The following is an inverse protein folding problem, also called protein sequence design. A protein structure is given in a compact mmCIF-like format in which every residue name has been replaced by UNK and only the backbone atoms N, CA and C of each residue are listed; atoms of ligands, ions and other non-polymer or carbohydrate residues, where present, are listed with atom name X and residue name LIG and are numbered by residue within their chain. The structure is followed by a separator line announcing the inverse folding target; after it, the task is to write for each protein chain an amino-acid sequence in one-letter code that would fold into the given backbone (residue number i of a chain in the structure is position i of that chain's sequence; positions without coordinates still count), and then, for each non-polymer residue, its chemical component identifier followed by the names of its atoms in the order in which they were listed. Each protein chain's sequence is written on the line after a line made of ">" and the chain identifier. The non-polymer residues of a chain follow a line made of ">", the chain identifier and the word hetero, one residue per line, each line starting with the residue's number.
data_IF_949518349389
#
_entry.id   IF_949518349389
#
_cell.length_a   1.000
_cell.length_b   1.000
_cell.length_c   1.000
_cell.angle_alpha   90.00
_cell.angle_beta   90.00
_cell.angle_gamma   90.00
#
_symmetry.space_group_name_H-M   'P 1'
#
loop_
_entity.id
_entity.type
_entity.pdbx_description
1 polymer ?
#
# COMPACT_ATOMS: atom_id res chain seq x y z
N UNK A 1 16.57 -6.40 -31.50
CA UNK A 1 16.26 -6.31 -30.38
C UNK A 1 16.66 -5.21 -29.42
N UNK A 2 15.57 -4.11 -29.31
CA UNK A 2 15.81 -2.98 -28.78
C UNK A 2 15.44 -3.41 -27.05
N UNK A 3 16.42 -3.07 -26.40
CA UNK A 3 15.87 -3.59 -24.90
C UNK A 3 15.47 -1.92 -23.91
N UNK A 4 14.17 -2.01 -24.11
CA UNK A 4 13.39 -1.08 -23.19
C UNK A 4 14.12 -0.87 -21.46
N UNK A 5 14.52 -0.23 -21.44
CA UNK A 5 15.56 0.82 -20.13
C UNK A 5 14.14 1.60 -19.35
N UNK A 6 13.25 1.36 -18.99
CA UNK A 6 11.96 1.68 -17.98
C UNK A 6 13.01 2.42 -17.40
N UNK A 7 13.05 3.78 -17.44
CA UNK A 7 13.37 4.49 -16.29
C UNK A 7 12.50 4.84 -15.55
N UNK A 8 12.86 3.89 -14.18
CA UNK A 8 11.90 3.77 -13.08
C UNK A 8 12.79 4.79 -12.16
N UNK A 9 12.52 5.97 -12.31
CA UNK A 9 12.90 7.18 -11.04
C UNK A 9 12.85 6.52 -9.84
N UNK A 10 13.80 5.85 -9.18
CA UNK A 10 14.29 5.80 -7.91
C UNK A 10 14.27 6.89 -7.00
N UNK A 11 13.03 7.48 -6.26
CA UNK A 11 13.16 8.19 -5.46
C UNK A 11 13.81 7.69 -4.17
N UNK A 12 15.13 8.26 -4.20
CA UNK A 12 15.93 7.71 -3.52
C UNK A 12 15.32 8.31 -2.10
N UNK A 13 14.80 7.66 -0.83
CA UNK A 13 14.22 7.83 0.52
C UNK A 13 15.36 8.68 1.37
N UNK A 14 15.20 9.42 1.16
CA UNK A 14 15.41 10.78 1.19
C UNK A 14 14.27 11.58 2.88
N UNK A 15 14.77 10.99 4.00
CA UNK A 15 14.02 11.25 5.12
C UNK A 15 13.33 12.67 4.86
N UNK A 16 12.49 13.03 4.11
CA UNK A 16 11.37 14.20 3.92
C UNK A 16 10.43 14.44 4.34
N UNK A 17 9.70 14.39 5.74
CA UNK A 17 8.37 14.55 6.13
C UNK A 17 7.88 15.99 5.04
N UNK A 18 7.43 15.62 4.05
CA UNK A 18 6.93 16.44 3.50
C UNK A 18 5.09 16.16 3.51
N UNK A 19 4.48 16.80 4.16
CA UNK A 19 3.17 16.93 4.34
C UNK A 19 2.89 18.20 2.99
N UNK A 20 3.15 17.37 1.92
CA UNK A 20 2.81 17.71 0.38
C UNK A 20 1.01 17.06 0.56
N UNK A 21 0.03 18.47 0.58
CA UNK A 21 -0.91 17.59 0.16
C UNK A 21 -0.85 17.38 -1.24
N UNK A 22 -1.09 16.04 -1.15
CA UNK A 22 -1.91 15.39 -2.46
C UNK A 22 -2.76 15.91 -3.74
N UNK A 23 -2.45 16.74 -4.16
CA UNK A 23 -3.71 17.52 -4.57
C UNK A 23 -3.03 16.99 -5.85
N UNK A 24 -2.85 16.26 -6.25
CA UNK A 24 -2.42 15.33 -7.95
C UNK A 24 -4.12 14.44 -8.67
N UNK A 25 -4.99 15.63 -8.58
CA UNK A 25 -6.11 15.19 -9.32
C UNK A 25 -6.64 15.29 -10.86
N UNK A 26 -4.88 15.97 -11.15
CA UNK A 26 -4.96 16.17 -12.75
C UNK A 26 -4.09 15.50 -13.15
N UNK A 27 -4.49 14.75 -14.46
CA UNK A 27 -3.20 14.47 -15.56
C UNK A 27 -1.83 15.33 -16.01
N UNK A 28 -2.45 16.30 -16.29
CA UNK A 28 -1.51 17.37 -16.26
C UNK A 28 -0.47 17.91 -15.40
N UNK A 29 -0.64 17.22 -14.01
CA UNK A 29 0.81 17.67 -13.15
C UNK A 29 1.85 16.26 -12.95
N UNK A 30 1.75 15.99 -14.29
CA UNK A 30 2.25 14.48 -14.22
C UNK A 30 3.17 14.35 -15.54
N UNK A 31 4.66 14.77 -15.05
CA UNK A 31 5.52 14.88 -16.33
C UNK A 31 5.67 13.06 -16.80
N UNK A 32 5.13 12.62 -17.96
CA UNK A 32 5.22 11.76 -18.30
C UNK A 32 6.24 11.57 -19.38
N UNK A 33 7.50 10.82 -19.48
CA UNK A 33 8.72 10.88 -20.49
C UNK A 33 8.78 9.38 -20.87
N UNK A 34 9.23 9.37 -22.12
CA UNK A 34 9.35 8.26 -22.23
C UNK A 34 10.45 8.49 -23.23
N UNK A 35 11.78 7.71 -22.97
CA UNK A 35 13.16 8.22 -22.72
C UNK A 35 13.55 10.12 -22.81
N UNK A 36 13.65 10.76 -23.71
CA UNK A 36 13.99 12.29 -23.35
C UNK A 36 12.80 13.35 -24.33
N UNK A 37 11.74 12.52 -24.89
CA UNK A 37 10.58 13.20 -25.39
C UNK A 37 9.43 12.85 -24.37
N UNK A 38 8.42 14.01 -24.76
CA UNK A 38 7.55 14.64 -23.60
C UNK A 38 5.99 13.98 -24.15
N UNK A 39 5.29 13.00 -23.30
CA UNK A 39 3.97 12.36 -23.70
C UNK A 39 3.44 13.12 -24.24
N UNK A 40 2.66 12.21 -25.61
CA UNK A 40 0.55 13.10 -25.49
C UNK A 40 -0.15 12.48 -24.00
N UNK A 41 -0.61 13.49 -23.61
CA UNK A 41 -1.14 12.65 -22.10
C UNK A 41 -2.82 13.15 -22.92
N UNK A 42 -3.76 12.38 -22.00
CA UNK A 42 -5.45 12.30 -22.63
C UNK A 42 -5.96 12.10 -20.95
N UNK A 43 -6.50 12.84 -19.69
CA UNK A 43 -7.15 12.60 -19.07
C UNK A 43 -8.96 11.91 -19.76
N UNK A 44 -9.10 10.68 -18.93
CA UNK A 44 -10.33 9.95 -19.01
C UNK A 44 -11.34 10.14 -17.84
N UNK A 45 -12.50 10.30 -17.63
CA UNK A 45 -13.35 9.95 -16.48
C UNK A 45 -14.37 8.98 -16.81
N UNK A 46 -14.50 7.94 -16.27
CA UNK A 46 -15.31 6.98 -16.11
C UNK A 46 -16.29 6.87 -14.78
N UNK A 47 -17.34 7.36 -14.67
CA UNK A 47 -18.11 6.96 -13.92
C UNK A 47 -19.03 5.57 -13.96
N UNK A 48 -18.91 4.61 -13.29
CA UNK A 48 -19.33 3.41 -13.04
C UNK A 48 -20.25 3.23 -12.49
N UNK A 49 -20.68 4.38 -11.78
CA UNK A 49 -22.02 4.23 -11.21
C UNK A 49 -22.31 3.67 -9.80
N UNK A 50 -23.40 2.70 -9.30
CA UNK A 50 -23.30 1.53 -8.45
C UNK A 50 -22.90 0.55 -8.76
N UNK A 51 -22.14 0.20 -7.92
CA UNK A 51 -21.45 -1.91 -8.57
C UNK A 51 -21.25 -1.91 -6.79
N UNK A 52 -21.75 -3.36 -6.64
CA UNK A 52 -21.28 -4.26 -5.39
C UNK A 52 -19.66 -4.33 -5.55
N UNK A 53 -18.88 -4.28 -6.11
CA UNK A 53 -17.61 -4.25 -6.25
C UNK A 53 -16.74 -3.69 -7.81
N UNK A 54 -15.78 -3.17 -7.34
CA UNK A 54 -14.78 -2.83 -8.43
C UNK A 54 -13.69 -3.72 -8.80
N UNK A 55 -13.19 -4.12 -9.56
CA UNK A 55 -12.13 -5.41 -10.04
C UNK A 55 -11.32 -4.31 -10.70
N UNK A 56 -9.92 -4.68 -10.38
CA UNK A 56 -9.14 -3.65 -11.44
C UNK A 56 -7.66 -4.69 -11.53
N UNK A 57 -7.40 -5.42 -12.83
CA UNK A 57 -6.55 -6.05 -12.78
C UNK A 57 -5.37 -5.49 -13.80
N UNK A 58 -4.33 -5.01 -13.40
CA UNK A 58 -3.70 -4.10 -14.33
C UNK A 58 -1.58 -4.59 -14.09
N UNK A 59 -1.57 -4.21 -15.90
CA UNK A 59 -0.22 -5.08 -15.97
C UNK A 59 1.39 -4.01 -15.34
N UNK A 60 1.11 -2.95 -15.62
CA UNK A 60 1.77 -2.09 -15.77
C UNK A 60 1.63 -0.34 -15.11
N UNK A 61 0.88 -0.47 -13.81
CA UNK A 61 0.22 0.45 -13.41
C UNK A 61 0.35 1.24 -12.01
N UNK A 62 0.47 2.78 -11.78
CA UNK A 62 -0.05 3.17 -10.58
C UNK A 62 -1.26 3.03 -10.33
N UNK A 63 -1.97 2.20 -9.07
CA UNK A 63 -3.32 2.58 -8.96
C UNK A 63 -3.98 2.79 -7.12
N UNK A 64 -4.57 4.07 -7.23
CA UNK A 64 -4.59 5.29 -6.15
C UNK A 64 -6.48 4.94 -5.76
N UNK A 65 -7.00 4.24 -4.45
CA UNK A 65 -7.86 4.15 -4.28
C UNK A 65 -8.36 4.89 -3.15
N UNK A 66 -9.56 6.05 -3.33
CA UNK A 66 -9.90 7.10 -2.56
C UNK A 66 -11.38 6.61 -1.97
N UNK A 67 -11.41 7.16 -0.44
CA UNK A 67 -12.88 6.81 -0.40
C UNK A 67 -13.67 8.32 -0.90
N UNK A 68 -14.80 7.97 -0.98
CA UNK A 68 -15.78 9.45 -1.47
C UNK A 68 -16.89 9.32 -0.66
N UNK A 69 -17.65 10.31 -0.79
CA UNK A 69 -18.86 11.01 -0.37
C UNK A 69 -20.03 10.68 -1.23
N UNK A 70 -19.02 10.35 -2.71
CA UNK A 70 -20.88 9.42 -3.74
C UNK A 70 -21.55 8.27 -3.07
N UNK A 71 -22.20 7.50 -4.13
CA UNK A 71 -22.56 6.36 -3.78
C UNK A 71 -22.15 5.14 -5.03
N UNK A 72 -21.43 5.61 -5.92
CA UNK A 72 -20.95 4.93 -7.06
C UNK A 72 -19.57 5.36 -7.09
N UNK A 73 -18.92 4.45 -7.83
CA UNK A 73 -17.69 4.13 -8.26
C UNK A 73 -17.41 5.09 -9.39
N UNK A 74 -16.18 5.90 -9.16
CA UNK A 74 -15.77 6.62 -10.41
C UNK A 74 -14.18 6.20 -10.60
N UNK A 75 -13.54 6.44 -11.65
CA UNK A 75 -12.34 6.36 -12.23
C UNK A 75 -11.61 7.26 -13.05
N UNK A 76 -10.87 8.20 -12.84
CA UNK A 76 -9.99 9.12 -13.21
C UNK A 76 -8.81 8.24 -14.00
N UNK A 77 -8.60 8.52 -15.09
CA UNK A 77 -7.61 7.51 -16.02
C UNK A 77 -6.69 8.34 -16.97
N UNK A 78 -5.81 8.58 -16.23
CA UNK A 78 -4.45 9.17 -17.41
C UNK A 78 -4.14 8.01 -17.79
N UNK A 79 -4.01 8.68 -19.36
CA UNK A 79 -3.53 7.79 -20.50
C UNK A 79 -2.24 8.68 -20.86
N UNK A 80 -1.12 7.85 -21.04
CA UNK A 80 -0.13 8.53 -21.68
C UNK A 80 0.78 7.42 -22.74
N UNK A 81 1.23 8.45 -23.89
CA UNK A 81 1.73 7.59 -25.30
C UNK A 81 2.46 8.39 -25.40
N UNK A 82 4.03 7.91 -26.08
CA UNK A 82 4.97 8.49 -26.81
C UNK A 82 4.55 9.14 -28.39
N UNK A 83 3.73 8.63 -28.71
CA UNK A 83 3.27 8.78 -29.85
C UNK A 83 1.53 9.10 -30.01
N UNK A 84 1.09 10.08 -30.53
CA UNK A 84 -0.39 10.27 -30.22
C UNK A 84 -1.44 9.42 -31.11
N UNK A 85 -0.62 8.78 -31.99
CA UNK A 85 -1.73 7.59 -32.64
C UNK A 85 -1.71 6.39 -31.67
N UNK A 86 -0.35 6.32 -31.13
CA UNK A 86 -0.83 5.33 -29.61
C UNK A 86 -1.66 5.79 -28.76
N UNK A 87 -1.41 6.96 -28.30
CA UNK A 87 -2.44 7.03 -27.27
C UNK A 87 -3.74 7.03 -27.45
N UNK A 88 -4.48 7.42 -29.10
CA UNK A 88 -5.69 7.11 -29.47
C UNK A 88 -6.55 5.86 -29.55
N UNK A 89 -5.22 4.82 -29.36
CA UNK A 89 -5.70 3.47 -29.47
C UNK A 89 -5.93 2.88 -28.01
N UNK A 90 -5.38 3.54 -27.19
CA UNK A 90 -5.08 3.47 -25.40
C UNK A 90 -7.15 2.87 -25.26
N UNK A 91 -7.59 2.01 -25.11
CA UNK A 91 -8.96 2.15 -24.63
C UNK A 91 -9.29 1.77 -23.22
N UNK A 92 -10.17 2.22 -21.87
CA UNK A 92 -10.55 2.06 -20.87
C UNK A 92 -11.89 1.90 -20.28
N UNK A 93 -12.75 1.15 -20.18
CA UNK A 93 -13.96 0.60 -19.62
C UNK A 93 -13.59 -0.33 -18.61
N UNK A 94 -15.31 0.03 -17.96
CA UNK A 94 -15.74 -0.79 -17.13
C UNK A 94 -16.75 -1.72 -17.34
N UNK A 95 -16.75 -3.40 -17.71
CA UNK A 95 -17.48 -3.96 -18.00
C UNK A 95 -18.13 -4.81 -17.15
N UNK A 96 -19.15 -4.86 -16.35
CA UNK A 96 -19.12 -5.92 -15.03
C UNK A 96 -19.03 -5.70 -14.08
N UNK A 97 -17.98 -4.67 -13.57
CA UNK A 97 -17.75 -4.28 -12.38
C UNK A 97 -16.34 -4.42 -13.03
N UNK A 98 -15.52 -4.55 -13.64
CA UNK A 98 -14.55 -5.21 -14.21
C UNK A 98 -13.70 -3.90 -15.00
N UNK A 99 -12.45 -3.54 -14.74
CA UNK A 99 -11.62 -2.30 -15.09
C UNK A 99 -10.94 -3.02 -16.42
N UNK A 100 -11.11 -2.86 -17.70
CA UNK A 100 -10.69 -3.05 -18.68
C UNK A 100 -10.13 -2.87 -19.06
N UNK A 101 -8.52 -2.50 -19.88
CA UNK A 101 -7.75 -1.35 -20.86
C UNK A 101 -7.20 -2.70 -21.53
N UNK A 102 -7.02 -1.43 -22.84
CA UNK A 102 -6.60 -1.92 -24.21
C UNK A 102 -5.57 -1.11 -24.48
N UNK A 103 -4.98 -1.51 -25.18
CA UNK A 103 -3.72 -0.21 -26.10
C UNK A 103 -2.82 -0.89 -27.29
N UNK A 104 -2.16 -0.38 -27.67
CA UNK A 104 -1.24 -1.09 -28.95
C UNK A 104 -0.51 -1.68 -28.60
N UNK A 105 -0.20 -3.12 -29.05
CA UNK A 105 0.74 -4.11 -29.09
C UNK A 105 2.43 -3.64 -28.82
N UNK A 106 2.41 -2.93 -29.46
CA UNK A 106 3.85 -2.17 -29.82
C UNK A 106 4.06 -0.91 -29.05
N UNK A 107 5.11 -0.03 -29.14
CA UNK A 107 5.01 1.76 -28.76
C UNK A 107 5.10 1.71 -26.83
N UNK A 108 5.53 2.99 -26.89
CA UNK A 108 5.55 3.47 -25.30
C UNK A 108 4.36 3.77 -24.69
N UNK A 109 3.69 3.15 -24.29
CA UNK A 109 2.66 4.23 -23.32
C UNK A 109 2.26 3.36 -21.81
N UNK A 110 1.65 4.38 -21.45
CA UNK A 110 1.03 3.88 -19.68
C UNK A 110 -0.38 4.72 -19.42
N UNK A 111 -0.84 3.59 -18.49
CA UNK A 111 -1.81 4.67 -17.34
C UNK A 111 -1.90 4.40 -16.52
N UNK A 112 -2.40 5.52 -15.85
CA UNK A 112 -2.62 5.55 -14.20
C UNK A 112 -4.38 5.79 -13.95
N UNK A 113 -4.24 4.89 -12.57
CA UNK A 113 -5.69 4.95 -12.54
C UNK A 113 -5.59 5.53 -11.00
N UNK A 114 -6.99 5.96 -10.77
CA UNK A 114 -7.39 6.87 -9.47
C UNK A 114 -8.98 6.54 -9.45
N UNK A 115 -9.17 5.50 -8.66
CA UNK A 115 -10.42 4.80 -8.12
C UNK A 115 -10.97 5.74 -7.04
N UNK A 116 -11.76 6.59 -7.09
CA UNK A 116 -12.98 7.07 -5.91
C UNK A 116 -14.04 6.23 -5.89
N UNK A 117 -14.20 4.99 -4.24
CA UNK A 117 -15.36 4.13 -4.07
C UNK A 117 -16.11 4.59 -3.10
N UNK A 118 -17.17 4.19 -2.89
CA UNK A 118 -18.30 4.95 -2.19
C UNK A 118 -17.85 4.38 -0.73
N UNK A 119 -17.92 5.03 0.19
CA UNK A 119 -18.20 4.31 1.89
C UNK A 119 -18.86 2.97 1.96
N UNK A 120 -18.14 1.47 2.32
CA UNK A 120 -18.51 0.46 2.39
C UNK A 120 -18.53 -0.27 1.26
N UNK A 121 -17.95 0.14 0.33
CA UNK A 121 -17.88 -0.25 -1.25
C UNK A 121 -16.87 -1.54 -1.96
N UNK A 122 -16.81 -1.61 -2.43
CA UNK A 122 -15.78 -3.10 -2.16
C UNK A 122 -14.61 -2.65 -3.48
N UNK A 123 -13.32 -3.13 -3.10
CA UNK A 123 -12.80 -2.83 -4.38
C UNK A 123 -11.54 -4.43 -4.06
N UNK A 124 -11.54 -4.74 -5.56
CA UNK A 124 -10.08 -5.76 -5.74
C UNK A 124 -8.97 -5.18 -6.75
N UNK A 125 -8.01 -4.49 -6.27
CA UNK A 125 -6.77 -4.51 -7.07
C UNK A 125 -5.82 -5.22 -7.07
N UNK A 126 -4.93 -5.68 -8.94
CA UNK A 126 -4.12 -6.00 -8.83
C UNK A 126 -3.38 -5.55 -9.99
N UNK A 127 -1.85 -5.41 -9.29
CA UNK A 127 -0.94 -5.30 -10.32
C UNK A 127 0.13 -5.90 -10.55
N UNK A 128 1.05 -6.29 -11.88
CA UNK A 128 2.53 -7.08 -11.76
C UNK A 128 3.55 -6.25 -11.68
N UNK A 129 3.09 -4.76 -12.13
CA UNK A 129 4.20 -3.80 -11.71
C UNK A 129 3.31 -2.75 -11.54
N UNK A 130 3.58 -1.89 -10.50
CA UNK A 130 3.33 -0.72 -9.85
C UNK A 130 2.75 -0.28 -8.55
N UNK A 131 2.90 0.98 -8.34
CA UNK A 131 2.58 1.27 -6.57
C UNK A 131 0.90 1.21 -6.73
N UNK A 132 1.00 0.54 -5.75
CA UNK A 132 -0.91 0.87 -5.11
C UNK A 132 -1.04 1.45 -3.68
N UNK A 133 -1.74 2.20 -3.77
CA UNK A 133 -2.26 3.29 -2.68
C UNK A 133 -3.87 3.62 -2.25
N UNK A 134 -4.04 3.01 -1.25
CA UNK A 134 -5.03 3.28 -0.34
C UNK A 134 -5.46 4.12 0.67
N UNK A 135 -6.26 5.17 0.65
CA UNK A 135 -6.31 5.95 1.60
C UNK A 135 -7.99 6.35 1.76
N UNK A 136 -8.82 6.82 3.27
CA UNK A 136 -9.75 7.12 3.78
C UNK A 136 -10.77 6.23 3.08
N UNK A 137 -10.95 5.31 3.40
CA UNK A 137 -11.26 4.06 2.71
C UNK A 137 -12.12 3.10 4.14
N UNK A 138 -13.55 3.23 3.75
CA UNK A 138 -13.95 2.25 5.04
C UNK A 138 -15.13 1.85 4.40
N UNK A 139 -14.63 -0.02 4.42
CA UNK A 139 -15.16 -0.72 3.23
C UNK A 139 -14.23 -2.09 3.29
N UNK A 140 -14.61 -3.05 1.95
CA UNK A 140 -13.82 -4.07 1.49
C UNK A 140 -12.54 -3.99 0.84
N UNK A 141 -11.54 -4.34 1.36
CA UNK A 141 -10.38 -3.76 0.21
C UNK A 141 -9.31 -4.85 -0.31
N UNK A 142 -8.99 -5.13 -1.35
CA UNK A 142 -8.15 -6.11 -1.21
C UNK A 142 -7.49 -5.51 -2.67
N UNK A 143 -5.96 -6.01 -1.98
CA UNK A 143 -4.71 -5.50 -2.74
C UNK A 143 -3.74 -6.01 -3.15
N UNK A 144 -3.26 -7.10 -4.45
CA UNK A 144 -2.39 -7.22 -4.30
C UNK A 144 -1.17 -6.45 -5.64
N UNK A 145 0.25 -6.94 -5.16
CA UNK A 145 1.02 -6.31 -6.04
C UNK A 145 2.13 -7.26 -6.46
N UNK A 146 3.04 -7.92 -7.62
CA UNK A 146 3.45 -8.88 -7.60
C UNK A 146 5.36 -7.99 -6.79
N UNK A 147 5.24 -6.84 -8.46
CA UNK A 147 6.61 -5.85 -7.82
C UNK A 147 5.96 -4.52 -7.63
N UNK A 148 6.17 -4.00 -6.49
CA UNK A 148 5.84 -2.26 -6.07
C UNK A 148 5.14 -2.27 -4.61
N UNK A 149 5.29 -1.17 -4.42
CA UNK A 149 5.11 -0.80 -3.11
C UNK A 149 3.73 -0.73 -3.06
N UNK A 150 2.93 -1.07 -1.29
CA UNK A 150 1.68 -1.16 -1.19
C UNK A 150 1.23 -0.48 -0.19
N UNK A 151 0.67 0.89 -0.23
CA UNK A 151 0.22 2.43 0.85
C UNK A 151 -0.42 1.57 1.70
N UNK A 152 -1.20 1.70 2.57
CA UNK A 152 -2.34 1.80 3.43
C UNK A 152 -2.79 2.84 3.73
N UNK A 153 -3.15 4.36 3.98
CA UNK A 153 -3.20 5.29 5.11
C UNK A 153 -4.77 5.60 5.50
N UNK A 154 -5.00 5.47 6.21
CA UNK A 154 -6.36 6.01 7.05
C UNK A 154 -7.18 4.57 6.78
N UNK A 155 -7.52 2.99 7.02
CA UNK A 155 -8.52 2.39 6.29
C UNK A 155 -9.33 1.94 7.34
N UNK A 156 -10.24 1.63 6.96
CA UNK A 156 -11.36 0.94 7.83
C UNK A 156 -12.23 -0.28 7.03
N UNK A 157 -12.44 -0.96 8.26
CA UNK A 157 -13.55 -2.13 7.50
C UNK A 157 -12.65 -3.78 7.15
N UNK A 158 -12.70 -3.98 6.22
CA UNK A 158 -11.72 -5.10 6.52
C UNK A 158 -10.52 -5.13 5.06
N UNK A 159 -9.60 -5.52 5.24
CA UNK A 159 -8.41 -4.92 4.48
C UNK A 159 -7.50 -6.41 4.14
N UNK A 160 -7.39 -6.44 2.85
CA UNK A 160 -6.25 -7.36 2.88
C UNK A 160 -5.01 -6.88 1.85
N UNK A 161 -3.85 -7.18 2.05
CA UNK A 161 -2.91 -6.31 1.42
C UNK A 161 -1.64 -7.02 1.27
N UNK A 162 -1.11 -7.48 0.03
CA UNK A 162 -0.18 -8.59 -0.45
C UNK A 162 0.93 -7.51 -1.28
N UNK A 163 2.17 -7.81 -1.40
CA UNK A 163 3.36 -7.83 -2.41
C UNK A 163 3.95 -8.71 -2.08
N UNK A 164 4.45 -9.04 -3.35
CA UNK A 164 5.59 -10.21 -3.37
C UNK A 164 7.14 -9.77 -3.28
N UNK A 165 7.12 -8.79 -4.38
CA UNK A 165 8.22 -7.98 -4.22
C UNK A 165 8.40 -6.16 -4.16
N UNK A 166 8.38 -5.76 -3.01
CA UNK A 166 7.90 -4.02 -2.34
C UNK A 166 7.33 -4.19 -0.81
N UNK A 167 7.68 -2.86 -0.79
CA UNK A 167 7.22 -2.59 0.75
C UNK A 167 6.10 -2.11 1.01
N UNK A 168 5.22 -2.47 1.96
CA UNK A 168 4.02 -2.47 2.37
C UNK A 168 4.62 -1.19 3.77
N UNK A 169 3.20 -0.17 3.34
CA UNK A 169 3.52 0.74 4.50
C UNK A 169 1.67 0.89 4.79
N UNK A 170 1.89 0.96 6.19
CA UNK A 170 0.33 0.91 7.12
C UNK A 170 0.75 2.61 7.93
N UNK A 171 -0.32 3.54 7.86
CA UNK A 171 -0.43 4.59 8.31
C UNK A 171 -1.59 4.70 8.60
N UNK A 172 -2.48 4.56 10.25
CA UNK A 172 -3.37 5.02 10.83
C UNK A 172 -4.71 3.50 10.37
N UNK A 173 -5.66 3.75 11.22
CA UNK A 173 -6.79 3.04 10.27
C UNK A 173 -7.53 2.07 11.79
N UNK A 174 -8.00 1.13 11.04
CA UNK A 174 -8.89 0.41 12.16
C UNK A 174 -9.93 -0.92 11.63
N UNK A 175 -10.18 -1.83 12.31
CA UNK A 175 -10.93 -2.79 11.60
C UNK A 175 -10.03 -3.89 11.14
N UNK A 176 -10.66 -5.00 10.83
CA UNK A 176 -9.85 -6.06 10.02
C UNK A 176 -8.83 -5.99 8.98
N UNK A 177 -7.51 -5.48 8.87
CA UNK A 177 -6.43 -5.61 8.20
C UNK A 177 -5.53 -6.74 8.39
N UNK A 178 -5.29 -7.36 7.33
CA UNK A 178 -3.79 -8.29 7.07
C UNK A 178 -2.97 -7.68 5.72
N UNK A 179 -2.34 -7.58 6.37
CA UNK A 179 -1.34 -7.25 5.56
C UNK A 179 0.06 -7.99 5.39
N UNK A 180 0.76 -8.78 3.88
CA UNK A 180 1.78 -9.66 3.75
C UNK A 180 2.44 -9.20 2.62
N UNK A 181 4.42 -9.16 2.91
CA UNK A 181 4.90 -9.08 2.10
C UNK A 181 5.92 -10.02 2.09
N UNK A 182 6.37 -10.55 0.97
CA UNK A 182 7.19 -11.84 0.91
C UNK A 182 8.62 -11.05 0.85
N UNK A 183 9.21 -10.25 0.17
CA UNK A 183 10.59 -9.36 0.16
C UNK A 183 10.33 -7.84 -0.02
N UNK A 184 10.21 -7.33 1.01
CA UNK A 184 10.60 -6.19 1.48
C UNK A 184 10.08 -5.59 2.94
N UNK A 185 10.64 -4.52 3.31
CA UNK A 185 10.27 -3.45 4.33
C UNK A 185 8.29 -3.71 4.50
N UNK A 186 8.49 -3.56 5.87
CA UNK A 186 6.76 -3.33 6.49
C UNK A 186 7.21 -2.53 7.45
N UNK A 187 6.15 -1.46 7.38
CA UNK A 187 6.16 -0.33 8.00
C UNK A 187 4.76 -0.05 8.63
N UNK A 188 4.19 -0.18 10.10
CA UNK A 188 3.22 0.01 10.67
C UNK A 188 3.18 1.53 11.70
N UNK A 189 2.84 2.30 11.50
CA UNK A 189 2.30 3.28 12.31
C UNK A 189 0.68 3.47 12.68
N UNK A 190 0.67 3.18 13.96
CA UNK A 190 -0.57 3.65 14.86
C UNK A 190 -1.01 4.43 15.21
N UNK A 191 -2.16 4.72 15.13
CA UNK A 191 -2.86 6.17 15.79
C UNK A 191 -3.35 6.37 17.18
N UNK A 192 -4.16 6.95 17.16
CA UNK A 192 -4.87 7.28 18.54
C UNK A 192 -4.87 6.26 20.01
N UNK A 193 -5.28 5.60 20.58
CA UNK A 193 -5.55 4.92 21.75
C UNK A 193 -5.14 3.70 21.98
N UNK A 194 -5.36 3.26 20.69
CA UNK A 194 -5.34 1.96 20.54
C UNK A 194 -6.21 1.11 18.86
N UNK A 195 -5.79 -0.07 18.67
CA UNK A 195 -6.27 -0.79 17.77
C UNK A 195 -8.15 -1.16 17.68
N UNK A 196 -8.64 -0.74 16.85
CA UNK A 196 -10.37 -1.32 17.10
C UNK A 196 -10.32 -1.99 16.10
N UNK A 197 -10.38 -3.91 16.62
CA UNK A 197 -10.56 -4.63 15.71
C UNK A 197 -9.06 -5.69 15.70
N UNK A 198 -9.07 -6.26 14.03
CA UNK A 198 -7.48 -7.14 14.48
C UNK A 198 -6.59 -6.50 13.19
N UNK A 199 -5.29 -6.32 13.52
CA UNK A 199 -4.17 -5.62 12.65
C UNK A 199 -3.29 -6.95 12.70
N UNK A 200 -3.33 -7.98 11.50
CA UNK A 200 -2.22 -9.08 10.73
C UNK A 200 -1.28 -8.15 9.72
N UNK A 201 0.11 -8.03 10.05
CA UNK A 201 0.77 -7.87 9.40
C UNK A 201 2.46 -8.25 9.54
N UNK A 202 2.77 -9.18 8.54
CA UNK A 202 3.81 -10.18 7.77
C UNK A 202 4.41 -9.70 7.06
N UNK A 203 6.20 -9.83 7.28
CA UNK A 203 7.05 -9.94 5.92
C UNK A 203 7.99 -11.02 6.09
N UNK A 204 7.93 -11.48 5.07
CA UNK A 204 9.04 -12.73 5.44
C UNK A 204 10.02 -12.54 5.50
N UNK A 205 10.56 -11.51 3.97
CA UNK A 205 12.28 -10.84 3.59
C UNK A 205 12.32 -9.49 3.88
N UNK A 206 12.65 -8.91 4.63
CA UNK A 206 12.50 -7.76 5.33
C UNK A 206 12.81 -6.97 6.66
N UNK A 207 13.22 -5.63 7.07
CA UNK A 207 12.72 -4.84 8.84
C UNK A 207 11.40 -5.06 8.76
N UNK A 208 11.19 -5.12 9.97
CA UNK A 208 9.89 -4.38 10.18
C UNK A 208 9.74 -3.17 11.03
N UNK A 209 8.96 -2.41 10.97
CA UNK A 209 9.37 -0.73 11.74
C UNK A 209 7.73 -1.00 12.18
N UNK A 210 7.30 -0.98 13.48
CA UNK A 210 6.29 -0.51 14.17
C UNK A 210 6.82 1.06 14.71
N UNK A 211 5.87 2.10 14.69
CA UNK A 211 5.60 3.34 15.56
C UNK A 211 4.26 3.71 16.51
N UNK A 212 4.36 3.56 17.58
CA UNK A 212 3.46 3.66 17.73
C UNK A 212 3.05 5.27 19.64
N UNK A 213 2.28 5.58 19.16
CA UNK A 213 1.64 7.02 19.69
C UNK A 213 2.37 6.89 21.11
N UNK A 214 2.58 7.38 22.18
CA UNK A 214 2.61 7.63 23.60
C UNK A 214 0.68 7.40 24.32
N UNK A 215 1.29 6.39 25.14
CA UNK A 215 0.00 5.84 25.84
C UNK A 215 -1.25 4.74 25.12
N UNK A 216 -0.77 4.23 24.27
CA UNK A 216 -1.34 3.61 23.35
C UNK A 216 -1.39 1.91 24.27
N UNK A 217 -2.88 1.98 24.03
CA UNK A 217 -3.46 0.62 25.49
C UNK A 217 -3.46 -0.42 24.82
N UNK A 218 -3.88 -0.24 23.40
CA UNK A 218 -4.16 -1.84 22.82
C UNK A 218 -2.93 -2.69 23.34
N UNK A 219 -3.15 -4.17 23.21
CA UNK A 219 -1.95 -5.14 23.52
C UNK A 219 -1.23 -5.10 22.01
N UNK A 220 0.25 -5.18 22.17
CA UNK A 220 0.25 -5.34 20.69
C UNK A 220 1.70 -6.34 20.55
N UNK A 221 1.79 -7.45 19.73
CA UNK A 221 2.32 -8.53 19.70
C UNK A 221 3.56 -8.48 18.69
N UNK A 222 4.59 -8.54 18.36
CA UNK A 222 5.79 -8.00 17.61
C UNK A 222 6.77 -9.07 17.83
N UNK A 223 6.68 -10.10 17.05
CA UNK A 223 7.90 -11.42 16.45
C UNK A 223 8.72 -11.52 15.61
N UNK A 224 9.93 -11.61 16.31
CA UNK A 224 11.03 -12.54 14.46
C UNK A 224 11.21 -13.82 15.02
N UNK A 225 11.08 -14.35 14.19
CA UNK A 225 10.69 -15.76 14.15
C UNK A 225 11.79 -16.13 13.14
N UNK A 226 12.91 -15.66 12.91
CA UNK A 226 14.49 -16.14 12.40
C UNK A 226 15.66 -14.92 13.38
N UNK A 227 16.66 -14.92 12.75
CA UNK A 227 17.54 -14.26 13.47
C UNK A 227 17.93 -12.75 13.39
N UNK A 228 17.03 -12.10 12.96
CA UNK A 228 16.35 -10.35 13.53
C UNK A 228 16.86 -10.19 14.52
N UNK A 229 17.56 -9.04 14.98
CA UNK A 229 17.59 -8.67 16.46
C UNK A 229 15.89 -7.60 16.38
N UNK A 230 15.48 -8.03 17.63
CA UNK A 230 14.43 -6.84 17.83
C UNK A 230 14.99 -5.37 19.02
N UNK A 231 15.05 -4.35 18.33
CA UNK A 231 15.15 -3.15 18.97
C UNK A 231 13.88 -2.54 19.15
N UNK A 232 13.89 -2.16 20.69
CA UNK A 232 12.41 -1.12 21.42
C UNK A 232 13.07 0.42 22.09
N UNK A 233 12.57 1.15 21.69
CA UNK A 233 12.45 2.47 22.21
C UNK A 233 11.71 3.28 22.49
N UNK A 234 10.64 2.50 22.37
CA UNK A 234 9.10 3.02 22.86
C UNK A 234 8.97 3.42 24.35
N UNK A 235 8.69 4.26 25.20
CA UNK A 235 8.20 3.82 26.37
C UNK A 235 7.59 2.66 26.90
N UNK A 236 6.70 1.85 25.85
CA UNK A 236 5.93 1.22 26.55
C UNK A 236 6.95 -0.38 26.62
N UNK A 237 8.02 0.14 26.05
CA UNK A 237 9.31 -1.12 26.18
C UNK A 237 9.67 -1.25 27.63
N UNK A 238 9.55 0.15 28.01
CA UNK A 238 10.68 0.02 29.25
C UNK A 238 9.67 -0.97 30.63
N UNK A 239 8.56 -0.72 30.74
CA UNK A 239 7.50 -0.63 31.26
C UNK A 239 7.69 -2.59 31.52
N UNK A 240 7.70 -3.28 30.30
CA UNK A 240 7.79 -4.62 30.52
C UNK A 240 9.46 -5.16 30.06
N UNK A 241 9.71 -4.93 31.06
CA UNK A 241 11.00 -6.23 31.21
C UNK A 241 11.30 -7.41 31.47
N UNK A 242 9.99 -8.27 31.38
CA UNK A 242 9.62 -9.91 31.59
C UNK A 242 10.28 -10.09 30.43
N UNK A 243 10.84 -10.06 29.08
CA UNK A 243 10.50 -10.24 27.67
C UNK A 243 12.00 -10.26 27.05
N UNK A 244 13.13 -10.21 27.70
CA UNK A 244 14.10 -9.77 27.11
C UNK A 244 15.05 -11.10 27.47
N UNK A 245 14.84 -12.33 27.21
CA UNK A 245 15.64 -13.19 27.00
C UNK A 245 16.86 -13.61 26.08
N UNK A 246 17.72 -12.88 26.30
CA UNK A 246 19.03 -12.80 25.74
C UNK A 246 19.81 -13.93 25.54
N UNK A 247 19.77 -15.09 25.72
CA UNK A 247 20.39 -15.88 25.99
C UNK A 247 19.94 -17.23 24.95
N UNK A 248 19.19 -17.79 24.28
CA UNK A 248 18.73 -18.20 22.97
C UNK A 248 18.75 -17.92 22.09
N UNK A 249 20.16 -18.51 21.35
CA UNK A 249 20.83 -17.91 20.02
C UNK A 249 19.42 -18.63 19.06
N UNK A 250 18.51 -19.58 19.11
CA UNK A 250 17.45 -19.78 17.95
C UNK A 250 15.96 -19.76 18.53
N UNK A 251 16.22 -19.04 19.44
CA UNK A 251 14.18 -19.13 19.91
C UNK A 251 14.07 -17.87 19.25
N UNK A 252 12.42 -18.15 19.21
CA UNK A 252 11.90 -16.52 18.45
C UNK A 252 11.55 -15.62 19.53
N UNK A 253 12.19 -14.53 18.71
CA UNK A 253 12.07 -13.60 19.89
C UNK A 253 10.95 -12.71 19.43
N UNK A 254 10.33 -12.33 20.96
CA UNK A 254 8.68 -11.79 20.69
C UNK A 254 8.53 -11.05 21.81
N UNK A 255 8.11 -9.59 21.44
CA UNK A 255 8.10 -8.52 21.97
C UNK A 255 6.51 -8.42 22.36
N UNK A 256 5.73 -8.41 23.79
CA UNK A 256 4.84 -7.72 23.84
C UNK A 256 4.29 -6.54 24.80
N UNK A 257 3.27 -5.51 24.33
CA UNK A 257 2.88 -4.76 25.21
C UNK A 257 1.35 -4.12 25.29
N UNK A 258 0.97 -3.08 26.23
CA UNK A 258 -0.27 -3.29 26.55
C UNK A 258 -1.51 -3.93 26.95
N UNK A 259 -2.29 -3.52 26.84
CA UNK A 259 -3.31 -4.44 27.68
C UNK A 259 -4.91 -5.38 27.12
N UNK A 260 -5.21 -6.40 27.31
CA UNK A 260 -6.06 -6.93 26.82
C UNK A 260 -5.78 -7.91 25.45
N UNK A 261 -6.58 -8.45 25.07
CA UNK A 261 -6.06 -9.32 23.88
C UNK A 261 -5.56 -9.04 22.96
N UNK A 262 -4.51 -9.88 22.27
CA UNK A 262 -3.41 -9.43 21.29
C UNK A 262 -4.24 -8.69 20.09
N UNK A 263 -4.76 -7.87 19.38
CA UNK A 263 -5.73 -7.29 18.31
C UNK A 263 -4.46 -6.97 17.07
N UNK A 264 -3.42 -6.60 17.71
CA UNK A 264 -1.93 -6.32 17.00
C UNK A 264 -1.14 -7.10 16.62
N UNK A 265 -0.80 -7.94 15.92
CA UNK A 265 -0.02 -8.94 15.70
C UNK A 265 0.99 -8.21 14.71
N UNK A 266 2.02 -8.41 14.62
CA UNK A 266 3.26 -7.80 13.51
C UNK A 266 4.54 -9.12 13.91
N UNK A 267 4.81 -9.33 12.57
CA UNK A 267 6.09 -10.35 12.58
C UNK A 267 6.62 -10.46 11.71
N UNK A 268 7.93 -11.14 11.30
CA UNK A 268 8.99 -10.92 10.32
C UNK A 268 9.15 -12.52 10.32
N UNK A 269 9.89 -12.93 9.41
CA UNK A 269 11.18 -14.26 9.37
C UNK A 269 12.47 -13.85 9.25
N UNK A 270 12.84 -13.14 7.94
CA UNK A 270 14.39 -12.71 8.24
C UNK A 270 14.00 -10.83 8.09
N UNK A 271 14.64 -10.22 8.96
CA UNK A 271 14.94 -9.04 9.47
C UNK A 271 15.04 -8.04 10.63
N UNK A 272 15.36 -7.72 10.63
CA UNK A 272 15.51 -6.40 12.05
C UNK A 272 14.11 -6.19 12.50
N UNK A 273 13.78 -6.20 13.54
CA UNK A 273 12.82 -4.99 14.37
C UNK A 273 13.10 -4.08 14.98
N UNK A 274 12.04 -3.03 14.64
CA UNK A 274 12.55 -1.52 15.46
C UNK A 274 11.01 -1.15 15.80
N UNK A 275 11.17 -1.03 17.12
CA UNK A 275 9.52 -0.48 17.87
C UNK A 275 10.09 1.33 18.20
N UNK A 276 8.87 2.27 18.08
CA UNK A 276 9.68 3.35 18.61
C UNK A 276 8.53 4.08 18.85
N UNK A 277 8.51 5.24 19.65
CA UNK A 277 7.59 6.05 20.11
C UNK A 277 7.25 7.16 18.72
N UNK A 278 5.79 7.43 18.67
CA UNK A 278 5.75 8.25 17.20
C UNK A 278 6.26 10.21 17.47
#
# INVERSE_FOLDING_TARGET
>A
MRRLILGVLFLSAGSALAHGSWSGDRCSGRNFHFDDRDAHVEEQVIDAGALRSLKASVTHAPVTVSGGSGSGYTIKVCKAAAEASDLAQIRVRVDGGELKTSGPDHGDWTVTYVITMPRGGAVDVETKNGPIAVRDVDGNVTVSAKNGPVSLRNVRGTVRAETQNGPISIDGGSGSLSARASNGPLTVRLDGKGWSGELDATTKNGPLSLRIPRGYGSSVVVESNGRGPISCRAEECSRNTAAWDDDRWNAPRRLEFGSGPANVRLSTVNGPVTVRDE
#
